data_IF_410063921985
#
_entry.id   IF_410063921985
#
_cell.length_a   1.000
_cell.length_b   1.000
_cell.length_c   1.000
_cell.angle_alpha   90.00
_cell.angle_beta   90.00
_cell.angle_gamma   90.00
#
_symmetry.space_group_name_H-M   'P 1'
#
loop_
_entity.id
_entity.type
_entity.pdbx_description
1 polymer ?
#
# COMPACT_ATOMS: atom_id res chain seq x y z
N UNK A 1 -22.62 28.01 33.93
CA UNK A 1 -23.78 27.62 33.59
C UNK A 1 -23.45 27.33 32.10
N UNK A 2 -22.04 27.22 31.62
CA UNK A 2 -21.70 27.35 30.54
C UNK A 2 -20.45 25.89 30.47
N UNK A 3 -21.61 25.15 29.57
CA UNK A 3 -20.66 24.12 29.37
C UNK A 3 -21.49 22.72 28.34
N UNK A 4 -22.28 23.36 27.61
CA UNK A 4 -23.72 21.91 27.16
C UNK A 4 -24.06 22.84 25.51
N UNK A 5 -23.53 24.57 25.26
CA UNK A 5 -23.57 24.85 24.31
C UNK A 5 -22.65 24.84 23.11
N UNK A 6 -21.54 24.23 22.97
CA UNK A 6 -21.05 23.91 22.28
C UNK A 6 -20.81 23.20 21.04
N UNK A 7 -21.75 21.92 21.27
CA UNK A 7 -22.02 20.73 20.51
C UNK A 7 -22.76 21.86 19.91
N UNK A 8 -23.81 22.62 20.39
CA UNK A 8 -24.81 23.12 19.56
C UNK A 8 -24.88 24.18 18.69
N UNK A 9 -23.70 25.03 19.46
CA UNK A 9 -22.89 26.20 18.28
C UNK A 9 -22.49 25.49 17.05
N UNK A 10 -21.49 24.65 17.22
CA UNK A 10 -21.23 24.16 16.29
C UNK A 10 -21.99 23.43 15.23
N UNK A 11 -22.73 22.63 15.70
CA UNK A 11 -24.43 21.98 14.57
C UNK A 11 -24.81 22.98 14.24
N UNK A 12 -24.60 24.42 14.39
CA UNK A 12 -25.58 25.51 13.75
C UNK A 12 -24.85 26.01 12.25
N UNK A 13 -23.31 25.65 12.43
CA UNK A 13 -22.64 25.96 11.37
C UNK A 13 -23.29 25.30 9.87
N UNK A 14 -23.40 25.80 8.97
CA UNK A 14 -24.06 25.27 7.59
C UNK A 14 -22.74 23.93 7.36
N UNK A 15 -23.11 23.17 6.59
CA UNK A 15 -22.38 21.86 6.51
C UNK A 15 -21.02 21.89 5.98
N UNK A 16 -20.77 22.67 5.10
CA UNK A 16 -19.55 22.84 4.15
C UNK A 16 -18.60 23.64 5.31
N UNK A 17 -18.86 24.50 6.02
CA UNK A 17 -18.08 24.32 6.96
C UNK A 17 -17.84 23.51 8.14
N UNK A 18 -18.47 22.82 7.97
CA UNK A 18 -18.13 21.66 9.26
C UNK A 18 -17.26 20.55 8.17
N UNK A 19 -17.73 20.65 7.17
CA UNK A 19 -16.72 19.80 6.32
C UNK A 19 -15.30 20.05 6.16
N UNK A 20 -15.30 21.47 6.06
CA UNK A 20 -13.86 22.15 5.70
C UNK A 20 -13.04 22.14 7.22
N UNK A 21 -14.09 22.17 8.24
CA UNK A 21 -13.36 21.71 9.78
C UNK A 21 -12.74 20.41 9.69
N UNK A 22 -13.49 19.44 9.17
CA UNK A 22 -13.28 17.99 9.37
C UNK A 22 -12.14 17.70 8.45
N UNK A 23 -11.99 18.16 7.17
CA UNK A 23 -10.61 18.51 6.30
C UNK A 23 -9.39 18.86 7.07
N UNK A 24 -9.85 20.13 7.79
CA UNK A 24 -8.55 20.73 8.42
C UNK A 24 -8.26 20.45 10.16
N UNK A 25 -8.70 19.34 10.57
CA UNK A 25 -9.07 18.40 11.01
C UNK A 25 -8.38 17.44 11.24
N UNK A 26 -8.85 16.59 10.06
CA UNK A 26 -7.85 15.38 9.28
C UNK A 26 -6.51 15.73 9.01
N UNK A 27 -6.08 16.69 8.55
CA UNK A 27 -4.55 17.04 8.08
C UNK A 27 -3.64 17.74 9.31
N UNK A 28 -5.01 17.65 10.16
CA UNK A 28 -3.82 18.05 11.09
C UNK A 28 -3.40 17.17 12.23
N UNK A 29 -4.20 16.06 12.29
CA UNK A 29 -4.28 14.88 12.63
C UNK A 29 -2.64 13.77 12.12
N UNK A 30 -2.66 14.73 10.78
CA UNK A 30 -1.28 14.06 10.09
C UNK A 30 0.09 14.78 10.26
N UNK A 31 -0.51 16.22 10.73
CA UNK A 31 1.28 16.95 10.80
C UNK A 31 1.51 16.61 12.19
N UNK A 32 1.46 15.65 13.43
CA UNK A 32 1.75 15.26 14.34
C UNK A 32 3.25 14.17 14.11
N UNK A 33 3.70 14.62 12.92
CA UNK A 33 4.98 13.42 12.20
C UNK A 33 4.55 12.25 11.45
N UNK A 34 3.24 12.46 10.96
CA UNK A 34 2.01 11.57 10.75
C UNK A 34 1.69 11.88 9.46
N UNK A 35 2.77 11.94 8.58
CA UNK A 35 2.39 12.58 7.13
C UNK A 35 1.86 12.08 5.99
N UNK A 36 1.72 10.47 6.18
CA UNK A 36 0.92 9.93 5.02
C UNK A 36 -0.15 8.98 4.92
N UNK A 37 -1.39 9.16 4.80
CA UNK A 37 -2.67 8.50 4.86
C UNK A 37 -2.32 7.17 4.12
N UNK A 38 -1.17 6.94 3.23
CA UNK A 38 -0.57 5.48 2.60
C UNK A 38 -0.29 4.65 3.59
N UNK A 39 0.11 4.94 4.86
CA UNK A 39 0.33 4.18 5.55
C UNK A 39 -0.76 3.94 7.20
N UNK A 40 -1.41 4.63 6.82
CA UNK A 40 -3.06 4.39 8.10
C UNK A 40 -3.11 2.79 8.34
N UNK A 41 -3.46 1.80 6.65
CA UNK A 41 -3.56 0.67 6.75
C UNK A 41 -2.29 0.01 7.13
N UNK A 42 -1.05 0.51 7.04
CA UNK A 42 0.22 -0.37 7.50
C UNK A 42 0.11 -0.07 8.94
N UNK A 43 -0.28 0.51 9.97
CA UNK A 43 -0.84 1.22 11.49
C UNK A 43 -1.34 0.15 12.02
N UNK A 44 -2.76 0.07 11.05
CA UNK A 44 -3.77 -0.95 11.41
C UNK A 44 -3.30 -2.27 11.52
N UNK A 45 -2.96 -3.10 10.44
CA UNK A 45 -2.15 -4.17 10.36
C UNK A 45 -1.07 -4.49 11.84
N UNK A 46 -0.19 -3.76 12.42
CA UNK A 46 0.95 -3.50 13.19
C UNK A 46 0.05 -3.43 14.83
N UNK A 47 -0.75 -2.54 14.84
CA UNK A 47 -1.75 -2.95 15.81
C UNK A 47 -2.63 -3.98 16.21
N UNK A 48 -3.02 -4.54 14.99
CA UNK A 48 -3.78 -5.93 15.12
C UNK A 48 -2.96 -7.18 15.47
N UNK A 49 -1.89 -7.36 14.92
CA UNK A 49 -0.98 -8.43 14.72
C UNK A 49 -0.15 -8.14 16.48
N UNK A 50 0.18 -6.90 16.68
CA UNK A 50 0.85 -6.68 17.84
C UNK A 50 -0.37 -7.02 19.34
N UNK A 51 -1.63 -6.87 19.12
CA UNK A 51 -2.32 -6.78 19.73
C UNK A 51 -2.61 -8.06 20.22
N UNK A 52 -2.56 -9.50 18.88
CA UNK A 52 -2.59 -10.94 19.22
C UNK A 52 -1.29 -10.78 19.88
N UNK A 53 -0.16 -10.92 19.59
CA UNK A 53 0.89 -11.25 20.24
C UNK A 53 1.16 -10.81 21.73
N UNK A 54 0.78 -9.71 22.23
CA UNK A 54 0.50 -9.47 23.69
C UNK A 54 -0.51 -10.23 23.88
N UNK A 55 -1.93 -10.98 23.34
CA UNK A 55 -2.92 -11.72 24.00
C UNK A 55 -2.19 -12.49 24.73
N UNK A 56 -1.21 -13.48 23.24
CA UNK A 56 -0.80 -14.95 23.51
C UNK A 56 0.36 -14.79 24.34
N UNK A 57 1.13 -13.72 24.58
CA UNK A 57 2.13 -13.97 25.28
C UNK A 57 1.53 -13.94 27.24
N UNK A 58 0.63 -13.10 27.34
CA UNK A 58 -0.05 -12.77 28.54
C UNK A 58 -1.19 -13.71 29.10
N UNK A 59 -1.60 -14.87 28.13
CA UNK A 59 -1.93 -15.83 28.60
C UNK A 59 -0.95 -17.45 28.86
N UNK A 60 0.16 -17.15 28.41
CA UNK A 60 1.74 -17.91 28.53
C UNK A 60 2.20 -17.33 29.87
N UNK A 61 1.96 -15.64 30.45
CA UNK A 61 3.12 -15.49 31.26
C UNK A 61 1.85 -14.45 32.25
N UNK A 62 0.61 -15.13 33.04
CA UNK A 62 -0.11 -13.92 33.42
C UNK A 62 0.59 -13.27 34.40
N UNK A 63 1.40 -13.37 35.03
CA UNK A 63 2.12 -12.74 36.19
C UNK A 63 3.48 -11.93 36.19
N UNK A 64 3.64 -11.65 34.68
CA UNK A 64 4.94 -10.45 34.03
C UNK A 64 4.16 -9.41 33.88
N UNK A 65 4.60 -8.43 33.70
CA UNK A 65 4.56 -6.85 32.85
C UNK A 65 3.89 -7.19 31.85
N UNK A 66 2.90 -6.69 31.12
CA UNK A 66 2.80 -6.48 29.75
C UNK A 66 3.41 -6.01 28.76
N UNK A 67 4.00 -6.42 27.82
CA UNK A 67 5.22 -5.68 26.83
C UNK A 67 4.98 -4.69 26.28
N UNK A 68 5.97 -3.79 26.32
CA UNK A 68 6.11 -2.51 25.37
C UNK A 68 5.81 -2.94 24.18
N UNK A 69 4.80 -2.18 23.44
CA UNK A 69 4.47 -1.93 22.02
C UNK A 69 5.33 -1.33 21.47
N UNK A 70 6.00 -1.42 20.44
CA UNK A 70 7.11 -0.38 19.15
C UNK A 70 6.57 -0.93 17.83
N UNK A 71 5.97 0.33 17.22
CA UNK A 71 5.90 0.10 15.87
C UNK A 71 6.91 0.43 15.40
N UNK A 72 7.18 0.19 14.15
CA UNK A 72 7.93 -0.09 12.71
C UNK A 72 8.06 1.70 12.56
N UNK A 73 6.87 2.71 12.75
CA UNK A 73 6.89 3.99 12.66
C UNK A 73 7.52 4.71 13.87
N UNK A 74 8.30 4.10 14.60
CA UNK A 74 9.04 5.29 15.68
C UNK A 74 10.73 4.66 15.33
N UNK A 75 11.12 4.04 14.51
CA UNK A 75 12.09 3.28 14.08
C UNK A 75 12.99 4.21 12.51
N UNK A 76 11.71 4.93 11.88
CA UNK A 76 12.30 5.26 10.45
C UNK A 76 12.30 6.63 10.59
N UNK A 77 12.08 7.77 11.98
CA UNK A 77 12.24 9.03 11.78
C UNK A 77 13.81 9.36 12.00
N UNK A 78 14.58 8.28 12.02
CA UNK A 78 15.78 9.16 12.31
C UNK A 78 17.12 8.32 11.02
N UNK A 79 16.52 7.53 9.77
CA UNK A 79 17.57 6.92 9.34
C UNK A 79 16.54 7.75 7.84
N UNK A 80 17.44 8.88 7.34
CA UNK A 80 17.77 9.14 5.69
C UNK A 80 16.01 9.58 5.45
N UNK A 81 15.79 11.46 5.22
CA UNK A 81 15.19 11.66 4.52
C UNK A 81 15.70 11.94 2.94
N UNK A 82 16.13 10.51 2.77
CA UNK A 82 16.48 10.32 1.16
C UNK A 82 15.98 9.26 0.47
N UNK A 83 14.87 9.59 0.79
CA UNK A 83 13.57 8.53 -0.82
C UNK A 83 13.14 9.64 -1.00
N UNK A 84 13.98 10.52 -2.68
CA UNK A 84 13.42 11.03 -3.44
C UNK A 84 11.46 10.69 -3.83
N UNK A 85 11.36 10.09 -3.28
CA UNK A 85 9.80 9.65 -3.84
C UNK A 85 8.97 10.71 -4.31
N UNK A 86 9.50 12.24 -4.70
CA UNK A 86 8.79 13.18 -4.96
C UNK A 86 7.32 12.94 -5.96
N UNK A 87 6.04 11.82 -5.46
CA UNK A 87 4.79 11.71 -6.44
C UNK A 87 4.25 12.97 -6.52
N UNK A 88 4.88 14.18 -6.42
CA UNK A 88 4.47 15.42 -7.01
C UNK A 88 2.97 14.93 -8.67
N UNK A 89 2.25 14.90 -8.44
CA UNK A 89 1.41 15.52 -9.18
C UNK A 89 1.73 15.88 -10.75
N UNK A 90 0.25 14.88 -11.87
CA UNK A 90 -0.12 15.65 -12.86
C UNK A 90 0.88 16.10 -13.79
N UNK A 91 1.54 15.87 -14.58
CA UNK A 91 2.07 16.43 -15.96
C UNK A 91 1.13 15.63 -16.85
N UNK A 92 -0.22 16.01 -17.46
CA UNK A 92 -0.64 15.80 -19.07
C UNK A 92 0.26 16.43 -19.74
N UNK A 93 1.04 15.35 -20.70
CA UNK A 93 1.58 15.59 -21.62
C UNK A 93 1.37 15.78 -22.92
N UNK A 94 1.27 17.03 -23.09
CA UNK A 94 0.69 17.99 -24.43
C UNK A 94 1.80 17.85 -25.25
N UNK A 95 2.43 17.24 -25.95
CA UNK A 95 3.03 17.31 -27.38
C UNK A 95 2.41 18.03 -27.86
N UNK A 96 3.32 19.26 -28.27
CA UNK A 96 3.37 19.97 -29.58
C UNK A 96 4.40 19.96 -30.41
N UNK A 97 4.33 19.27 -31.21
CA UNK A 97 5.03 19.75 -32.49
C UNK A 97 5.82 20.67 -32.97
N UNK A 98 7.28 20.57 -32.87
CA UNK A 98 8.08 21.29 -33.67
C UNK A 98 9.05 20.80 -34.43
N UNK A 99 8.76 20.29 -35.59
CA UNK A 99 10.32 19.98 -36.38
C UNK A 99 11.27 21.05 -37.13
N UNK A 100 12.01 19.77 -36.98
CA UNK A 100 13.13 20.76 -38.29
C UNK A 100 14.65 20.16 -37.07
N UNK A 101 15.14 19.11 -37.82
CA UNK A 101 16.30 18.96 -39.03
C UNK A 101 17.52 19.53 -38.25
N UNK A 102 18.83 18.46 -38.14
CA UNK A 102 19.64 17.81 -39.24
C UNK A 102 20.64 17.29 -38.29
N UNK A 103 21.28 15.79 -39.09
CA UNK A 103 22.74 15.43 -39.04
C UNK A 103 23.40 15.50 -37.48
N UNK A 104 24.16 14.09 -37.62
CA UNK A 104 25.42 13.73 -37.75
C UNK A 104 26.52 13.73 -36.99
N UNK A 105 27.11 13.38 -35.97
CA UNK A 105 28.38 12.50 -35.96
C UNK A 105 28.74 11.42 -34.51
N UNK A 106 29.44 10.41 -35.16
CA UNK A 106 30.16 9.45 -34.68
C UNK A 106 30.64 9.54 -33.03
N UNK A 107 31.34 8.44 -32.18
CA UNK A 107 32.23 8.23 -31.63
C UNK A 107 32.00 7.86 -29.96
N UNK A 108 32.35 6.89 -29.49
CA UNK A 108 33.03 6.44 -28.12
C UNK A 108 33.16 7.83 -27.39
N UNK A 109 32.54 6.80 -26.29
CA UNK A 109 33.07 7.51 -25.07
C UNK A 109 32.77 5.78 -24.05
N UNK A 110 33.55 5.01 -23.57
CA UNK A 110 33.58 4.19 -22.62
C UNK A 110 34.00 4.93 -21.54
N UNK A 111 33.04 4.72 -20.73
CA UNK A 111 33.45 5.44 -19.26
C UNK A 111 32.84 3.55 -18.50
N UNK A 112 33.80 3.13 -17.98
CA UNK A 112 33.76 2.23 -16.65
C UNK A 112 33.09 2.97 -15.86
N UNK A 113 32.03 3.23 -15.38
CA UNK A 113 31.68 3.79 -14.16
C UNK A 113 31.22 2.17 -12.99
N UNK A 114 32.04 2.59 -11.90
CA UNK A 114 32.25 1.12 -10.93
C UNK A 114 30.76 0.57 -10.04
N UNK A 115 30.70 -0.63 -10.53
CA UNK A 115 29.95 -1.52 -10.01
C UNK A 115 30.32 -1.67 -8.42
N UNK A 116 29.14 -0.73 -7.79
CA UNK A 116 29.27 -0.87 -6.35
C UNK A 116 28.56 -1.97 -6.22
N UNK A 117 28.44 -2.95 -6.19
CA UNK A 117 28.01 -4.15 -5.49
C UNK A 117 27.31 -4.27 -4.10
N UNK A 118 26.61 -3.74 -4.15
CA UNK A 118 26.07 -3.45 -2.48
C UNK A 118 25.32 -5.21 -2.29
N UNK A 119 26.37 -6.31 -1.76
CA UNK A 119 25.77 -7.28 -1.47
C UNK A 119 25.23 -7.06 -0.19
N UNK A 120 23.91 -7.24 0.09
CA UNK A 120 22.83 -6.97 0.78
C UNK A 120 23.27 -8.59 1.37
N UNK A 121 24.46 -8.97 2.20
CA UNK A 121 24.72 -10.26 3.00
C UNK A 121 23.54 -10.70 4.02
N UNK A 122 22.37 -11.13 3.47
CA UNK A 122 21.57 -11.60 4.79
C UNK A 122 22.29 -13.08 5.37
N UNK A 123 23.37 -12.22 6.28
CA UNK A 123 24.08 -13.18 7.59
C UNK A 123 22.54 -13.56 8.40
N UNK A 124 21.90 -14.88 8.32
CA UNK A 124 21.31 -15.62 9.24
C UNK A 124 21.62 -15.73 10.72
N UNK A 125 22.66 -14.59 11.35
CA UNK A 125 23.32 -15.21 12.60
C UNK A 125 21.85 -15.58 13.39
N UNK A 126 21.42 -16.84 13.25
CA UNK A 126 21.38 -17.69 14.51
C UNK A 126 21.41 -17.17 15.58
N UNK A 127 20.75 -16.85 16.27
CA UNK A 127 21.03 -16.28 17.91
C UNK A 127 20.78 -17.22 18.68
N UNK A 128 21.67 -17.72 19.21
CA UNK A 128 22.02 -19.03 20.03
C UNK A 128 21.31 -19.23 21.22
N UNK A 129 20.68 -19.54 21.38
CA UNK A 129 19.98 -20.09 22.87
C UNK A 129 21.06 -19.94 24.04
N UNK A 130 20.92 -18.80 24.32
CA UNK A 130 22.11 -18.96 25.46
C UNK A 130 21.56 -19.97 26.81
N UNK A 131 21.54 -21.60 26.60
CA UNK A 131 21.60 -22.36 28.02
C UNK A 131 22.66 -21.44 29.39
N UNK A 132 22.10 -20.96 29.68
CA UNK A 132 22.50 -20.34 31.11
C UNK A 132 22.33 -21.42 32.41
N UNK A 133 22.53 -22.51 32.63
CA UNK A 133 23.04 -23.07 33.80
C UNK A 133 24.54 -22.26 34.02
N UNK A 134 24.27 -21.94 35.49
CA UNK A 134 24.70 -21.29 36.83
C UNK A 134 24.27 -20.44 37.94
N UNK A 135 24.42 -20.85 38.88
CA UNK A 135 24.84 -19.97 40.13
C UNK A 135 23.81 -18.51 40.85
N UNK A 136 23.34 -19.24 41.66
CA UNK A 136 22.73 -18.25 42.67
C UNK A 136 23.86 -17.18 43.16
N UNK A 137 22.89 -15.82 42.94
CA UNK A 137 23.65 -14.79 43.24
C UNK A 137 23.05 -13.77 43.44
N UNK A 138 22.51 -13.44 44.93
CA UNK A 138 21.52 -12.79 45.37
C UNK A 138 21.90 -11.18 45.54
N UNK A 139 20.94 -10.71 44.33
CA UNK A 139 21.49 -8.93 43.74
C UNK A 139 19.65 -8.37 43.93
N UNK A 140 19.38 -7.70 44.50
CA UNK A 140 18.29 -7.25 44.07
C UNK A 140 18.53 -5.79 43.21
N UNK A 141 17.97 -6.48 42.10
CA UNK A 141 17.68 -5.15 41.22
C UNK A 141 16.22 -5.41 40.71
N UNK A 142 15.29 -4.79 41.40
CA UNK A 142 14.20 -4.41 40.97
C UNK A 142 14.08 -3.50 40.17
N UNK A 143 14.19 -4.29 38.35
CA UNK A 143 14.00 -3.73 36.81
C UNK A 143 12.96 -4.42 36.40
N UNK A 144 11.93 -4.12 36.42
CA UNK A 144 10.66 -4.75 35.88
C UNK A 144 11.05 -4.91 34.05
N UNK A 145 12.53 -5.81 33.95
CA UNK A 145 12.47 -5.46 32.27
C UNK A 145 10.76 -5.61 31.73
N UNK A 146 10.49 -4.90 30.99
CA UNK A 146 8.78 -5.07 30.19
C UNK A 146 10.08 -5.72 29.03
N UNK A 147 9.44 -6.67 28.24
CA UNK A 147 9.34 -7.20 27.19
C UNK A 147 8.93 -6.01 26.11
N UNK A 148 10.05 -6.14 24.97
CA UNK A 148 9.34 -5.24 23.55
C UNK A 148 8.94 -5.91 22.50
N UNK A 149 7.80 -5.68 22.46
CA UNK A 149 7.20 -6.52 21.06
C UNK A 149 7.06 -5.69 19.70
N UNK A 150 7.25 -6.12 18.36
CA UNK A 150 7.64 -5.60 16.93
C UNK A 150 7.06 -6.29 15.92
N UNK A 151 6.01 -5.93 15.54
CA UNK A 151 5.02 -6.20 14.39
C UNK A 151 5.98 -6.90 13.52
N UNK A 152 6.01 -7.96 12.54
CA UNK A 152 6.20 -8.47 11.55
C UNK A 152 6.67 -7.37 10.52
N UNK A 153 7.98 -7.47 10.15
CA UNK A 153 8.29 -6.69 9.21
C UNK A 153 7.67 -6.65 7.87
N UNK A 154 6.96 -8.02 7.29
CA UNK A 154 5.75 -7.85 6.03
C UNK A 154 5.16 -6.89 5.96
N UNK A 155 4.45 -6.20 6.57
CA UNK A 155 3.69 -5.07 6.77
C UNK A 155 4.36 -4.08 6.13
N UNK A 156 5.48 -3.51 6.36
CA UNK A 156 6.32 -2.97 5.50
C UNK A 156 6.07 -2.45 4.47
N UNK A 157 5.59 -3.97 3.53
CA UNK A 157 4.89 -3.33 1.85
C UNK A 157 3.64 -3.51 1.47
N UNK A 158 2.84 -3.26 3.09
CA UNK A 158 1.28 -3.26 2.73
C UNK A 158 1.19 -1.79 1.68
N UNK A 159 1.93 -0.73 2.37
CA UNK A 159 1.35 1.10 1.41
C UNK A 159 1.36 0.51 0.09
N UNK A 160 2.08 -0.13 -0.57
CA UNK A 160 2.68 -0.50 -2.08
C UNK A 160 1.57 -1.02 -3.04
N UNK A 161 0.52 -1.19 -2.13
CA UNK A 161 -0.78 -2.22 -2.80
C UNK A 161 -1.95 -2.12 -2.34
N UNK A 162 -2.14 -1.49 -0.84
CA UNK A 162 -3.53 -0.94 -0.19
C UNK A 162 -2.68 0.15 0.40
N UNK A 163 -3.78 1.33 0.12
CA UNK A 163 -3.85 2.42 1.23
C UNK A 163 -5.28 2.85 1.00
N UNK A 164 -5.43 4.43 2.06
CA UNK A 164 -5.99 5.08 2.04
C UNK A 164 -5.95 6.41 1.44
N UNK A 165 -6.82 7.36 1.08
CA UNK A 165 -6.23 8.73 0.56
C UNK A 165 -6.36 9.72 1.18
N UNK A 166 -7.09 9.72 2.83
CA UNK A 166 -7.23 10.62 3.76
C UNK A 166 -7.54 9.58 5.12
N UNK A 167 -7.10 10.31 6.31
CA UNK A 167 -7.70 10.26 7.52
C UNK A 167 -8.72 10.80 8.33
N UNK A 168 -8.95 9.28 9.18
CA UNK A 168 -10.38 9.55 9.58
C UNK A 168 -10.16 11.43 10.20
N UNK A 169 -11.15 11.89 10.55
CA UNK A 169 -11.09 13.00 11.62
C UNK A 169 -10.81 12.60 13.00
N UNK A 170 -10.13 13.25 14.10
CA UNK A 170 -9.69 12.72 15.42
C UNK A 170 -10.30 12.25 15.99
N UNK A 171 -10.42 11.28 16.73
CA UNK A 171 -10.74 10.16 17.54
C UNK A 171 -11.47 11.48 18.99
N UNK A 172 -10.79 12.57 19.07
CA UNK A 172 -11.58 12.96 20.64
C UNK A 172 -12.76 13.81 20.06
N UNK A 173 -13.20 14.12 18.54
CA UNK A 173 -14.18 14.65 17.97
C UNK A 173 -15.11 14.09 17.51
N UNK A 174 -14.63 12.89 17.14
CA UNK A 174 -15.57 11.67 17.10
C UNK A 174 -16.75 11.32 18.74
N UNK A 175 -15.60 11.41 19.96
CA UNK A 175 -16.08 11.20 20.87
C UNK A 175 -17.09 12.39 21.38
N UNK A 176 -17.01 13.48 21.33
CA UNK A 176 -17.68 15.12 21.23
C UNK A 176 -19.23 14.90 21.16
N UNK A 177 -19.84 14.12 20.17
CA UNK A 177 -21.73 13.91 20.46
C UNK A 177 -21.59 12.63 19.17
N UNK A 178 -22.69 11.96 19.58
CA UNK A 178 -23.37 10.76 18.29
C UNK A 178 -23.60 11.22 16.95
N UNK A 179 -24.17 12.90 17.17
CA UNK A 179 -24.36 13.11 16.12
C UNK A 179 -23.38 13.69 14.87
N UNK A 180 -22.11 14.25 15.67
CA UNK A 180 -20.86 14.55 15.31
C UNK A 180 -19.92 13.24 14.66
N UNK A 181 -20.58 12.49 15.33
CA UNK A 181 -19.69 10.99 15.20
C UNK A 181 -19.92 10.68 13.54
N UNK A 182 -21.70 10.43 13.41
CA UNK A 182 -22.02 9.88 12.40
C UNK A 182 -21.80 10.64 11.34
N UNK A 183 -21.61 12.22 11.08
CA UNK A 183 -21.42 13.07 10.49
C UNK A 183 -20.24 12.64 10.02
N UNK A 184 -19.34 13.13 10.92
CA UNK A 184 -17.75 13.03 10.53
C UNK A 184 -17.11 11.95 10.10
N UNK A 185 -18.43 10.77 10.76
CA UNK A 185 -17.49 9.33 9.51
C UNK A 185 -18.01 9.60 8.04
N UNK A 186 -19.57 9.77 7.97
CA UNK A 186 -20.45 9.73 6.76
C UNK A 186 -19.37 10.70 5.75
N UNK A 187 -18.93 12.21 6.45
CA UNK A 187 -18.10 12.88 5.63
C UNK A 187 -16.59 11.97 5.00
N UNK A 188 -16.34 11.69 5.57
CA UNK A 188 -14.79 10.88 5.86
C UNK A 188 -15.08 9.67 4.40
N UNK A 189 -16.20 9.05 4.96
CA UNK A 189 -16.41 7.94 4.23
C UNK A 189 -16.75 8.39 2.45
N UNK A 190 -16.86 9.61 2.39
CA UNK A 190 -17.65 9.86 1.33
C UNK A 190 -16.67 10.85 0.24
N UNK A 191 -15.53 11.34 0.85
CA UNK A 191 -13.96 11.54 0.60
C UNK A 191 -12.99 10.88 0.13
N UNK A 192 -12.64 9.75 1.55
CA UNK A 192 -12.01 8.55 1.71
C UNK A 192 -11.93 7.91 -0.02
N UNK A 193 -11.08 7.12 -0.78
CA UNK A 193 -10.73 6.54 -1.54
C UNK A 193 -9.95 5.00 -1.16
N UNK A 194 -10.14 4.24 -1.52
CA UNK A 194 -9.71 3.02 -1.16
C UNK A 194 -8.15 2.43 -2.35
N UNK A 195 -7.56 2.48 -2.50
CA UNK A 195 -6.55 2.30 -3.38
C UNK A 195 -5.96 1.33 -3.30
N UNK A 196 -5.47 -0.01 -5.08
CA UNK A 196 -5.27 -1.02 -4.05
C UNK A 196 -4.10 -1.43 -5.80
N UNK A 197 -3.43 -1.08 -5.83
CA UNK A 197 -2.61 -1.66 -6.19
C UNK A 197 -2.25 -3.10 -6.76
N UNK A 198 -3.19 -3.61 -7.93
CA UNK A 198 -3.58 -5.03 -8.37
C UNK A 198 -1.75 -5.85 -8.62
N UNK A 199 -1.22 -5.08 -9.45
CA UNK A 199 -0.01 -5.72 -10.01
C UNK A 199 1.09 -5.43 -9.05
N UNK A 200 1.47 -4.47 -8.23
CA UNK A 200 2.62 -4.73 -7.49
C UNK A 200 2.90 -5.94 -6.69
N UNK A 201 4.26 -5.90 -6.65
CA UNK A 201 4.56 -7.10 -6.01
C UNK A 201 4.46 -8.29 -5.82
N UNK A 202 3.76 -8.57 -7.83
CA UNK A 202 3.32 -9.87 -8.04
C UNK A 202 3.79 -10.82 -7.81
N UNK A 203 5.24 -11.24 -7.30
CA UNK A 203 5.53 -12.19 -6.72
C UNK A 203 5.02 -12.74 -5.32
N UNK A 204 4.41 -11.86 -4.53
CA UNK A 204 4.12 -11.87 -2.96
C UNK A 204 2.43 -12.20 -3.02
N UNK A 205 1.87 -13.41 -3.89
CA UNK A 205 0.53 -13.46 -4.13
C UNK A 205 -0.30 -13.74 -2.92
N UNK A 206 0.32 -14.77 -1.84
CA UNK A 206 -0.02 -15.12 -0.81
C UNK A 206 -0.51 -13.90 0.40
N UNK A 207 0.97 -13.03 0.67
CA UNK A 207 0.84 -11.89 1.44
C UNK A 207 -0.51 -10.99 0.80
N UNK A 208 -0.44 -10.87 -0.23
CA UNK A 208 -1.02 -10.20 -1.19
C UNK A 208 -2.59 -10.33 -0.45
N UNK A 209 -2.99 -11.78 -1.15
CA UNK A 209 -4.10 -12.16 -0.22
C UNK A 209 -4.64 -12.23 0.78
N UNK A 210 -3.42 -12.18 2.12
CA UNK A 210 -3.31 -12.42 3.35
C UNK A 210 -3.79 -10.88 3.98
N UNK A 211 -3.56 -10.07 3.67
CA UNK A 211 -3.78 -8.58 4.14
C UNK A 211 -4.68 -7.88 3.68
N UNK A 212 -5.28 -8.04 2.22
CA UNK A 212 -6.89 -7.76 1.72
C UNK A 212 -7.79 -8.69 2.13
N UNK A 213 -7.47 -9.75 2.35
CA UNK A 213 -8.43 -11.07 3.51
C UNK A 213 -8.71 -10.54 4.88
N UNK A 214 -7.69 -9.98 5.41
CA UNK A 214 -7.80 -9.83 7.02
C UNK A 214 -8.90 -8.11 7.20
N UNK A 215 -7.98 -7.49 6.23
CA UNK A 215 -8.60 -6.13 5.87
C UNK A 215 -10.49 -6.19 6.08
N UNK A 216 -10.38 -7.37 4.81
CA UNK A 216 -12.22 -7.23 4.62
C UNK A 216 -12.74 -8.65 5.61
N UNK A 217 -12.33 -9.40 6.22
CA UNK A 217 -12.93 -10.01 7.49
C UNK A 217 -12.97 -9.60 8.56
N UNK A 218 -12.32 -8.54 9.07
CA UNK A 218 -12.11 -7.70 10.06
C UNK A 218 -13.17 -7.36 11.20
N UNK A 219 -13.68 -7.71 12.41
CA UNK A 219 -14.85 -7.12 12.88
C UNK A 219 -15.47 -6.04 12.67
N UNK A 220 -14.38 -4.84 12.42
CA UNK A 220 -14.41 -3.21 11.96
C UNK A 220 -13.87 -3.15 11.48
N UNK A 221 -13.57 -3.54 10.26
CA UNK A 221 -13.23 -3.83 8.95
C UNK A 221 -13.46 -1.66 8.42
N UNK A 222 -12.90 -0.91 7.87
CA UNK A 222 -13.03 0.03 6.64
C UNK A 222 -13.79 -0.46 5.48
N UNK A 223 -13.73 -1.69 5.24
CA UNK A 223 -14.39 -2.20 3.90
C UNK A 223 -15.93 -2.06 4.08
N UNK A 224 -16.49 -2.07 5.19
CA UNK A 224 -17.92 -1.71 5.37
C UNK A 224 -18.25 -0.54 5.14
N UNK A 225 -17.77 0.34 5.06
CA UNK A 225 -18.26 1.62 4.66
C UNK A 225 -17.60 2.56 3.97
N UNK A 226 -16.51 2.18 3.15
CA UNK A 226 -15.70 2.73 1.40
C UNK A 226 -16.66 2.56 0.77
N UNK A 227 -17.19 3.85 0.42
CA UNK A 227 -17.47 4.37 -0.54
C UNK A 227 -16.64 4.56 -2.08
N UNK A 228 -15.51 4.53 -2.19
CA UNK A 228 -14.74 4.76 -3.45
C UNK A 228 -13.72 4.00 -3.47
N UNK A 229 -13.28 3.29 -4.68
CA UNK A 229 -11.82 2.29 -4.92
C UNK A 229 -11.39 2.83 -5.91
N UNK A 230 -10.09 2.73 -5.77
CA UNK A 230 -9.41 3.05 -7.34
C UNK A 230 -8.72 1.61 -7.33
N UNK A 231 -8.53 1.49 -8.41
CA UNK A 231 -7.68 -0.22 -8.61
C UNK A 231 -6.81 0.29 -10.08
N UNK A 232 -5.44 -0.18 -9.66
CA UNK A 232 -4.38 0.05 -10.48
C UNK A 232 -4.15 -1.34 -10.99
N UNK A 233 -3.54 -1.73 -12.63
CA UNK A 233 -3.40 -2.15 -13.11
C UNK A 233 -1.88 -1.98 -14.39
N UNK A 234 -1.06 -2.21 -13.72
CA UNK A 234 0.42 -1.82 -14.37
C UNK A 234 0.84 -3.14 -15.42
N UNK A 235 0.83 -3.51 -16.84
CA UNK A 235 1.09 -3.97 -17.60
C UNK A 235 2.16 -3.93 -18.69
N UNK A 236 2.99 -4.66 -19.02
CA UNK A 236 3.96 -4.90 -20.38
C UNK A 236 3.36 -6.03 -21.11
N UNK A 237 2.67 -5.49 -21.81
CA UNK A 237 2.38 -6.69 -23.25
C UNK A 237 3.37 -6.80 -24.03
N UNK A 238 4.16 -5.81 -24.63
CA UNK A 238 5.40 -5.44 -25.65
C UNK A 238 6.33 -6.49 -25.07
N UNK A 239 6.54 -6.34 -23.43
CA UNK A 239 7.93 -6.70 -22.86
C UNK A 239 7.69 -8.58 -23.25
N UNK A 240 5.99 -8.95 -22.39
CA UNK A 240 5.76 -10.35 -22.26
C UNK A 240 6.14 -11.14 -23.47
N UNK A 241 5.65 -10.70 -24.42
CA UNK A 241 5.22 -11.26 -26.02
C UNK A 241 7.11 -11.24 -26.45
N UNK A 242 7.86 -10.81 -25.94
CA UNK A 242 8.95 -10.66 -26.74
C UNK A 242 9.96 -11.53 -25.39
N UNK A 243 9.77 -11.90 -24.42
CA UNK A 243 10.39 -12.42 -23.78
C UNK A 243 11.05 -13.71 -24.26
N UNK A 244 12.22 -14.42 -24.08
CA UNK A 244 13.21 -15.36 -24.97
C UNK A 244 12.70 -16.14 -24.20
N UNK A 245 12.30 -16.42 -22.98
CA UNK A 245 11.91 -17.74 -21.93
C UNK A 245 10.08 -18.39 -22.28
N UNK A 246 9.73 -17.35 -22.94
CA UNK A 246 8.42 -17.75 -22.63
C UNK A 246 7.39 -18.09 -21.67
N UNK A 247 8.13 -17.85 -20.50
CA UNK A 247 7.36 -17.90 -19.13
C UNK A 247 7.19 -16.42 -18.51
N UNK A 248 7.22 -15.32 -19.34
CA UNK A 248 6.17 -14.18 -19.32
C UNK A 248 4.99 -14.15 -19.17
N UNK A 249 4.60 -14.58 -20.79
CA UNK A 249 3.35 -14.77 -21.44
C UNK A 249 2.51 -16.01 -20.66
N UNK A 250 3.56 -17.17 -20.03
CA UNK A 250 2.84 -18.40 -19.53
C UNK A 250 1.97 -17.73 -18.03
N UNK A 251 3.14 -17.15 -17.22
CA UNK A 251 2.82 -17.18 -16.08
C UNK A 251 2.48 -16.07 -15.52
N UNK A 252 2.39 -14.68 -16.33
CA UNK A 252 1.76 -13.70 -15.63
C UNK A 252 0.09 -13.35 -15.93
N UNK A 253 -0.05 -13.69 -16.71
CA UNK A 253 -1.41 -13.39 -16.90
C UNK A 253 -2.78 -14.44 -16.44
N UNK A 254 -1.80 -15.49 -15.83
CA UNK A 254 -2.77 -16.12 -14.61
C UNK A 254 -2.67 -15.74 -13.69
N UNK A 255 -1.18 -14.99 -12.91
CA UNK A 255 -0.85 -13.92 -11.97
C UNK A 255 -2.68 -12.77 -12.00
N UNK A 256 -2.13 -11.97 -13.18
CA UNK A 256 -3.20 -10.81 -12.54
C UNK A 256 -4.64 -11.44 -13.04
N UNK A 257 -4.95 -12.75 -13.34
CA UNK A 257 -6.44 -13.30 -13.36
C UNK A 257 -6.98 -13.39 -11.92
N UNK A 258 -5.95 -14.00 -11.02
CA UNK A 258 -6.01 -14.36 -10.22
C UNK A 258 -6.37 -13.16 -8.75
N UNK A 259 -5.13 -12.08 -8.86
CA UNK A 259 -5.05 -10.89 -8.17
C UNK A 259 -6.28 -9.91 -9.07
N UNK A 260 -7.02 -9.85 -9.82
CA UNK A 260 -8.19 -9.17 -10.30
C UNK A 260 -9.22 -10.00 -9.28
N UNK A 261 -9.28 -11.15 -9.96
CA UNK A 261 -10.54 -12.13 -9.20
C UNK A 261 -10.44 -11.83 -7.40
N UNK A 262 -9.38 -11.90 -6.88
CA UNK A 262 -9.34 -11.37 -5.61
C UNK A 262 -9.70 -9.94 -5.15
N UNK A 263 -9.28 -9.20 -5.73
CA UNK A 263 -9.61 -7.70 -5.40
C UNK A 263 -11.01 -7.55 -5.64
N UNK A 264 -11.94 -8.16 -6.95
CA UNK A 264 -13.25 -7.94 -7.67
C UNK A 264 -13.96 -8.77 -5.71
N UNK A 265 -13.30 -10.00 -5.72
CA UNK A 265 -14.30 -10.79 -4.00
C UNK A 265 -14.21 -9.65 -2.87
N UNK A 266 -13.61 -9.04 -2.61
CA UNK A 266 -13.27 -8.20 -1.91
C UNK A 266 -13.99 -6.93 -1.93
N UNK A 267 -13.62 -6.09 -2.93
CA UNK A 267 -14.71 -4.94 -3.32
C UNK A 267 -16.34 -5.19 -3.31
N UNK A 268 -16.29 -6.75 -3.35
CA UNK A 268 -17.78 -7.12 -3.31
C UNK A 268 -18.13 -7.03 -1.77
N UNK A 269 -17.80 -7.25 -0.88
CA UNK A 269 -17.50 -6.82 0.64
C UNK A 269 -18.03 -5.68 1.18
N UNK A 270 -17.78 -4.85 0.29
CA UNK A 270 -17.78 -3.39 0.71
C UNK A 270 -19.51 -2.85 0.37
N UNK A 271 -20.40 -3.05 1.31
CA UNK A 271 -22.43 -2.68 0.52
C UNK A 271 -21.90 -1.48 0.61
N UNK A 272 -21.38 -0.48 1.26
CA UNK A 272 -21.62 0.57 1.02
C UNK A 272 -21.09 1.46 -0.58
N UNK A 273 -20.17 0.30 -1.74
CA UNK A 273 -19.21 1.32 -2.18
C UNK A 273 -20.44 1.58 -3.59
N UNK A 274 -19.84 3.03 -3.84
CA UNK A 274 -20.75 3.30 -4.89
C UNK A 274 -19.56 3.96 -6.20
N UNK A 275 -18.33 3.64 -6.07
CA UNK A 275 -17.78 4.47 -7.31
C UNK A 275 -15.89 3.35 -7.52
N UNK A 276 -15.88 3.01 -8.51
CA UNK A 276 -14.85 1.79 -8.42
C UNK A 276 -13.88 2.38 -10.32
N UNK A 277 -13.07 3.46 -9.57
CA UNK A 277 -12.38 3.88 -10.71
C UNK A 277 -10.75 2.98 -11.23
N UNK A 278 -10.83 2.06 -12.56
CA UNK A 278 -10.05 1.29 -12.61
C UNK A 278 -9.08 2.05 -13.74
N UNK A 279 -7.55 2.04 -13.17
CA UNK A 279 -6.59 2.62 -14.22
C UNK A 279 -5.81 1.35 -14.75
N UNK A 280 -5.85 1.53 -16.06
CA UNK A 280 -5.42 0.29 -16.79
C UNK A 280 -4.38 0.94 -17.75
N UNK A 281 -2.83 0.04 -16.91
CA UNK A 281 -1.83 1.40 -17.74
C UNK A 281 -1.12 -0.33 -18.79
N UNK A 282 -0.83 0.00 -19.81
CA UNK A 282 -0.27 -0.91 -20.65
C UNK A 282 0.80 -0.62 -21.99
N UNK A 283 1.56 -1.07 -21.87
CA UNK A 283 2.86 -0.86 -23.57
C UNK A 283 1.83 -1.07 -24.50
N UNK A 284 0.85 -1.61 -24.90
CA UNK A 284 0.29 -1.84 -26.50
C UNK A 284 -1.27 -1.66 -26.24
N UNK A 285 -1.56 -1.02 -27.08
CA UNK A 285 -3.14 -1.18 -27.81
C UNK A 285 -3.38 -1.76 -28.80
N UNK A 286 -3.47 -3.05 -28.94
CA UNK A 286 -4.20 -3.97 -29.76
C UNK A 286 -5.15 -4.87 -29.73
N UNK A 287 -5.18 -5.86 -30.11
CA UNK A 287 -6.59 -6.61 -30.26
C UNK A 287 -6.23 -7.46 -28.98
N UNK A 288 -5.31 -8.25 -28.67
CA UNK A 288 -5.19 -9.25 -27.78
C UNK A 288 -4.73 -8.15 -26.36
N UNK A 289 -3.79 -7.29 -26.26
CA UNK A 289 -3.33 -6.68 -25.20
C UNK A 289 -5.23 -5.75 -24.76
N UNK A 290 -6.36 -5.67 -25.49
CA UNK A 290 -7.67 -5.20 -25.31
C UNK A 290 -8.33 -6.57 -24.95
N UNK A 291 -8.26 -7.99 -25.15
CA UNK A 291 -9.14 -8.79 -25.22
C UNK A 291 -8.38 -9.28 -23.43
N UNK A 292 -7.25 -9.33 -23.35
CA UNK A 292 -6.88 -9.64 -22.13
C UNK A 292 -7.41 -8.62 -20.66
N UNK A 293 -7.41 -7.11 -21.29
CA UNK A 293 -7.75 -6.25 -20.14
C UNK A 293 -9.26 -6.82 -20.07
N UNK A 294 -10.25 -7.11 -21.30
CA UNK A 294 -11.54 -7.41 -20.51
C UNK A 294 -11.75 -8.70 -20.68
N UNK A 295 -10.86 -9.44 -20.55
CA UNK A 295 -10.85 -10.98 -19.54
C UNK A 295 -10.93 -10.75 -18.18
N UNK A 296 -9.82 -9.73 -17.64
CA UNK A 296 -8.77 -9.72 -16.33
C UNK A 296 -10.01 -8.61 -15.80
N UNK A 297 -11.14 -7.47 -16.45
CA UNK A 297 -11.67 -6.69 -16.13
C UNK A 297 -12.79 -7.63 -15.97
N UNK A 298 -14.16 -8.06 -16.72
CA UNK A 298 -14.93 -8.74 -16.77
C UNK A 298 -15.79 -8.65 -15.81
N UNK A 299 -15.87 -8.89 -14.47
CA UNK A 299 -16.07 -8.91 -13.38
C UNK A 299 -16.88 -7.72 -12.79
N UNK A 300 -15.51 -7.27 -13.06
CA UNK A 300 -15.87 -5.44 -11.98
C UNK A 300 -17.13 -5.05 -12.87
N UNK A 301 -17.51 -5.16 -13.73
CA UNK A 301 -18.82 -4.75 -14.48
C UNK A 301 -20.21 -4.78 -13.67
N UNK A 302 -20.01 -6.28 -12.67
CA UNK A 302 -20.89 -6.66 -11.79
C UNK A 302 -20.87 -6.36 -10.27
N UNK A 303 -20.34 -5.42 -9.73
CA UNK A 303 -20.37 -4.97 -8.78
C UNK A 303 -21.90 -3.78 -8.73
N UNK A 304 -22.24 -3.66 -7.51
CA UNK A 304 -23.11 -2.46 -7.27
C UNK A 304 -22.64 -1.16 -7.13
N UNK A 305 -21.80 -0.88 -7.98
CA UNK A 305 -21.05 0.53 -8.15
C UNK A 305 -21.01 0.81 -9.43
N UNK A 306 -20.78 2.61 -9.64
CA UNK A 306 -19.85 3.28 -10.82
C UNK A 306 -18.76 2.78 -11.12
N UNK A 307 -18.60 1.60 -12.16
CA UNK A 307 -17.12 1.33 -12.83
C UNK A 307 -17.20 2.40 -13.95
N UNK A 308 -15.80 2.78 -13.28
CA UNK A 308 -14.97 4.02 -14.75
C UNK A 308 -13.56 3.08 -15.08
N UNK A 309 -13.15 3.02 -16.55
CA UNK A 309 -11.55 2.42 -16.90
C UNK A 309 -11.06 3.84 -17.75
N UNK A 310 -9.77 4.00 -16.97
CA UNK A 310 -9.31 5.26 -17.51
C UNK A 310 -7.70 4.16 -18.21
N UNK A 311 -7.28 4.52 -19.67
CA UNK A 311 -6.44 3.71 -20.14
C UNK A 311 -5.10 4.56 -20.42
N UNK A 312 -4.47 4.15 -20.38
CA UNK A 312 -2.73 5.21 -20.27
C UNK A 312 -1.94 3.72 -21.29
N UNK A 313 -2.25 4.15 -22.28
CA UNK A 313 -0.68 3.30 -23.25
C UNK A 313 -0.31 4.31 -23.81
N UNK A 314 1.21 3.36 -23.92
CA UNK A 314 2.19 3.94 -24.36
C UNK A 314 2.49 4.43 -26.09
N UNK A 315 2.95 5.12 -26.05
CA UNK A 315 3.26 5.69 -27.98
C UNK A 315 3.63 4.40 -28.20
N UNK A 316 3.49 4.24 -29.83
CA UNK A 316 3.63 3.18 -30.80
C UNK A 316 5.20 3.08 -30.48
N UNK A 317 5.53 1.72 -30.36
CA UNK A 317 6.98 1.35 -30.23
C UNK A 317 7.74 2.38 -29.03
N UNK A 318 7.37 2.45 -28.15
CA UNK A 318 8.07 3.42 -26.69
C UNK A 318 8.04 2.60 -25.68
N UNK A 319 8.97 2.33 -25.12
CA UNK A 319 9.85 1.59 -23.95
C UNK A 319 9.34 2.50 -23.20
N UNK A 320 8.89 2.12 -21.74
CA UNK A 320 8.81 2.26 -20.55
C UNK A 320 9.90 2.80 -19.87
N UNK A 321 10.50 3.84 -19.80
CA UNK A 321 11.41 4.85 -18.91
C UNK A 321 11.61 4.26 -17.57
N UNK A 322 12.88 3.58 -17.33
CA UNK A 322 13.26 2.78 -15.85
C UNK A 322 12.42 3.63 -14.80
N UNK A 323 12.77 4.88 -14.61
CA UNK A 323 11.62 5.47 -13.19
C UNK A 323 10.17 5.71 -13.30
N UNK A 324 9.41 5.57 -14.47
CA UNK A 324 7.79 5.46 -14.51
C UNK A 324 7.54 4.33 -13.95
N UNK A 325 5.95 4.29 -13.87
CA UNK A 325 5.37 3.53 -12.93
C UNK A 325 5.98 2.15 -13.97
N UNK A 326 5.19 1.97 -15.17
CA UNK A 326 5.39 0.96 -16.01
C UNK A 326 6.91 0.35 -16.04
N UNK A 327 7.94 1.38 -16.26
CA UNK A 327 9.59 0.87 -16.27
C UNK A 327 9.87 0.34 -14.86
N UNK A 328 9.59 0.67 -13.21
CA UNK A 328 9.17 0.37 -12.14
C UNK A 328 8.83 -1.28 -12.43
N UNK A 329 7.15 -1.65 -13.10
CA UNK A 329 6.76 -2.34 -12.77
C UNK A 329 7.94 -4.03 -13.79
N UNK A 330 8.18 -3.56 -15.26
CA UNK A 330 9.15 -4.40 -15.74
C UNK A 330 10.05 -4.97 -14.86
N UNK A 331 10.64 -4.21 -14.82
CA UNK A 331 11.89 -4.39 -12.97
C UNK A 331 11.64 -5.22 -12.52
N UNK A 332 9.91 -5.37 -11.93
CA UNK A 332 9.80 -6.27 -10.94
C UNK A 332 9.54 -7.61 -11.48
N UNK A 333 9.19 -7.40 -12.74
CA UNK A 333 8.62 -8.93 -13.31
C UNK A 333 10.04 -9.58 -14.12
N UNK A 334 10.84 -8.65 -13.96
CA UNK A 334 12.07 -9.34 -14.74
C UNK A 334 12.94 -10.25 -13.65
N UNK A 335 12.63 -9.31 -12.34
CA UNK A 335 13.63 -9.59 -11.46
C UNK A 335 12.95 -11.14 -10.93
N UNK A 336 11.40 -11.37 -10.65
CA UNK A 336 10.64 -12.50 -10.75
C UNK A 336 11.06 -13.27 -11.07
N UNK A 337 11.08 -13.10 -12.42
CA UNK A 337 11.65 -14.70 -13.46
C UNK A 337 12.66 -14.37 -13.59
N UNK A 338 13.66 -13.97 -13.19
CA UNK A 338 14.90 -14.54 -12.82
C UNK A 338 15.19 -15.74 -11.78
N UNK A 339 14.52 -15.17 -10.30
CA UNK A 339 14.36 -15.64 -9.38
C UNK A 339 14.05 -17.21 -9.69
N UNK A 340 12.77 -16.90 -10.32
CA UNK A 340 12.12 -18.67 -10.83
C UNK A 340 12.90 -19.59 -11.34
N UNK A 341 13.99 -18.48 -12.54
CA UNK A 341 14.65 -19.27 -13.48
C UNK A 341 16.01 -20.01 -13.14
N UNK A 342 16.65 -19.19 -11.71
CA UNK A 342 17.49 -19.71 -10.65
C UNK A 342 17.19 -20.76 -9.90
N UNK A 343 16.37 -20.94 -9.35
CA UNK A 343 15.88 -21.27 -8.82
C UNK A 343 15.73 -21.13 -7.29
N UNK A 344 16.16 -19.99 -6.83
CA UNK A 344 16.08 -19.67 -5.34
C UNK A 344 14.99 -19.76 -4.25
N UNK A 345 14.96 -20.40 -3.57
CA UNK A 345 13.82 -20.78 -2.49
C UNK A 345 13.23 -19.69 -2.27
N UNK A 346 11.87 -19.73 -2.01
CA UNK A 346 11.13 -18.36 -1.36
C UNK A 346 11.20 -18.89 0.16
#
# INVERSE_FOLDING_TARGET
MALNDAPDMFMSLPLEVRHSIFEYLSDRASSAGKNNPKRLLLHWFEKEESENIIVAYMRDHPTVPEPLFCYSWNDVISASEDDGGSDSDTTEEHETDTEEEEEDDEQDDDENDDDEEEEDSEDDEEVGYLNATETVGNGTYNSLYQPSVYPNAKWRHVPNFISLTHFPPPVELLLTSRQLNIEAKNWFYNVAVLRINATRNIAHTSFFEEALGQIANAAFSPMRNIRKAEVTFVWDSAWMRTDATGLAEAVFPALLHQRASFVYKILLKAPDLQKVDIKWHDSVQDNESANLKMEVLKHFQTLSATVNVEKHYLETDAKPKKHSIAGKRRLEFESFLSAMILGHPS
#
